data_IF_357786354003
#
_entry.id   IF_357786354003
#
_cell.length_a   1.000
_cell.length_b   1.000
_cell.length_c   1.000
_cell.angle_alpha   90.00
_cell.angle_beta   90.00
_cell.angle_gamma   90.00
#
_symmetry.space_group_name_H-M   'P 1'
#
loop_
_entity.id
_entity.type
_entity.pdbx_description
1 polymer ?
#
# COMPACT_ATOMS: atom_id res chain seq x y z
N UNK A 1 10.62 -0.49 44.61
CA UNK A 1 11.05 0.90 43.42
C UNK A 1 9.50 1.03 43.12
N UNK A 2 9.06 2.49 43.04
CA UNK A 2 8.03 2.72 42.41
C UNK A 2 7.73 2.40 41.18
N UNK A 3 7.38 1.64 40.52
CA UNK A 3 6.82 1.53 38.96
C UNK A 3 5.73 2.74 39.01
N UNK A 4 6.36 3.81 37.95
CA UNK A 4 5.78 4.65 37.58
C UNK A 4 4.38 4.61 36.90
N UNK A 5 3.48 4.34 36.81
CA UNK A 5 1.99 4.35 36.37
C UNK A 5 2.31 5.13 35.53
N UNK A 6 2.08 5.42 34.14
CA UNK A 6 2.58 6.15 33.30
C UNK A 6 0.53 6.63 33.48
N UNK A 7 0.51 8.16 33.77
CA UNK A 7 -0.89 8.50 34.10
C UNK A 7 -1.30 8.54 32.15
N UNK A 8 -2.37 7.95 32.22
CA UNK A 8 -2.70 7.97 30.37
C UNK A 8 -3.81 9.35 30.73
N UNK A 9 -2.63 10.67 30.27
CA UNK A 9 -3.48 11.34 29.76
C UNK A 9 -4.18 11.32 28.58
N UNK A 10 -5.21 12.45 28.31
CA UNK A 10 -6.17 12.79 27.40
C UNK A 10 -6.04 12.29 26.18
N UNK A 11 -6.57 10.98 25.82
CA UNK A 11 -6.85 10.51 24.37
C UNK A 11 -5.52 10.88 23.24
N UNK A 12 -4.71 9.92 23.33
CA UNK A 12 -4.01 9.64 22.07
C UNK A 12 -5.00 9.78 20.87
N UNK A 13 -5.12 11.27 20.09
CA UNK A 13 -6.17 11.03 19.07
C UNK A 13 -5.51 11.44 17.56
N UNK A 14 -5.38 10.01 16.91
CA UNK A 14 -5.46 9.74 15.09
C UNK A 14 -5.93 9.18 14.36
N UNK A 15 -7.19 10.35 14.20
CA UNK A 15 -7.20 11.14 12.56
C UNK A 15 -7.63 12.21 12.95
N UNK A 16 -7.08 13.26 11.99
CA UNK A 16 -7.63 14.89 11.96
C UNK A 16 -7.68 14.79 10.49
N UNK A 17 -9.14 15.63 10.97
CA UNK A 17 -10.33 16.42 9.83
C UNK A 17 -9.59 17.88 9.45
N UNK A 18 -9.02 17.91 8.11
CA UNK A 18 -8.79 17.34 6.93
C UNK A 18 -7.38 16.46 7.23
N UNK A 19 -7.68 15.67 6.34
CA UNK A 19 -6.36 14.50 6.72
C UNK A 19 -5.39 15.17 5.06
N UNK A 20 -4.42 15.43 6.10
CA UNK A 20 -2.95 15.86 5.39
C UNK A 20 -1.90 14.32 4.93
N UNK A 21 -1.40 14.34 4.06
CA UNK A 21 -0.37 13.47 3.51
C UNK A 21 0.60 13.36 3.97
N UNK A 22 1.25 14.38 4.27
CA UNK A 22 2.40 14.74 4.91
C UNK A 22 2.61 14.44 6.57
N UNK A 23 1.71 14.01 7.70
CA UNK A 23 1.29 13.64 8.52
C UNK A 23 1.08 12.37 8.91
N UNK A 24 2.48 11.84 9.85
CA UNK A 24 2.39 10.50 9.89
C UNK A 24 1.66 10.43 11.61
N UNK A 25 1.23 9.34 12.06
CA UNK A 25 0.45 9.09 13.16
C UNK A 25 1.28 7.83 14.29
N UNK A 26 1.99 8.35 15.08
CA UNK A 26 2.54 6.77 16.27
C UNK A 26 1.73 7.09 17.51
N UNK A 27 1.60 5.61 17.26
CA UNK A 27 0.41 5.33 18.85
C UNK A 27 0.62 3.40 18.89
N UNK A 28 0.11 2.98 19.78
CA UNK A 28 0.43 1.73 19.60
C UNK A 28 -0.49 0.65 18.11
N UNK A 29 0.19 -0.29 18.14
CA UNK A 29 -0.03 -0.98 16.51
C UNK A 29 -1.61 -1.08 16.94
N UNK A 30 -2.29 -1.94 17.73
CA UNK A 30 -3.73 -2.39 18.12
C UNK A 30 -4.79 -1.60 17.41
N UNK A 31 -4.50 -0.11 17.92
CA UNK A 31 -4.91 0.76 18.20
C UNK A 31 -4.77 1.25 16.43
N UNK A 32 -4.22 1.84 15.81
CA UNK A 32 -3.52 2.07 14.46
C UNK A 32 -3.58 0.76 13.44
N UNK A 33 -4.08 -0.30 13.74
CA UNK A 33 -4.42 -1.33 12.98
C UNK A 33 -5.85 -1.37 12.77
N UNK A 34 -6.82 -1.21 14.09
CA UNK A 34 -8.35 -1.20 14.29
C UNK A 34 -8.93 0.02 13.49
N UNK A 35 -7.89 1.56 12.91
CA UNK A 35 -8.37 2.15 12.26
C UNK A 35 -8.11 2.18 10.79
N UNK A 36 -7.14 1.70 10.36
CA UNK A 36 -6.43 0.98 9.03
C UNK A 36 -6.92 0.03 8.69
N UNK A 37 -7.68 -1.14 9.66
CA UNK A 37 -8.90 -1.48 9.05
C UNK A 37 -10.39 -1.60 8.47
N UNK A 38 -10.44 -0.01 9.24
CA UNK A 38 -11.92 0.52 8.96
C UNK A 38 -12.02 1.25 7.70
N UNK A 39 -10.56 2.10 7.78
CA UNK A 39 -10.24 3.57 6.56
C UNK A 39 -9.24 2.90 5.61
N UNK A 40 -9.30 1.35 5.06
CA UNK A 40 -8.19 0.99 4.24
C UNK A 40 -7.39 1.55 2.69
N UNK A 41 -8.83 2.17 2.40
CA UNK A 41 -7.94 3.28 1.16
C UNK A 41 -7.41 4.56 1.89
N UNK A 42 -7.35 5.21 3.09
CA UNK A 42 -6.99 6.25 3.62
C UNK A 42 -5.84 6.29 4.30
N UNK A 43 -5.49 5.05 5.20
CA UNK A 43 -4.54 4.87 6.03
C UNK A 43 -3.24 3.51 5.77
N UNK A 44 -2.63 3.90 5.87
CA UNK A 44 -1.74 2.10 5.97
C UNK A 44 -1.05 2.20 7.02
N UNK A 45 -0.71 1.20 7.90
CA UNK A 45 -0.15 0.72 8.98
C UNK A 45 1.56 0.62 8.82
N UNK A 46 2.44 1.04 9.10
CA UNK A 46 3.75 0.73 8.70
C UNK A 46 4.13 -0.68 9.75
N UNK A 47 4.90 -1.22 8.61
CA UNK A 47 5.58 -2.57 9.38
C UNK A 47 6.08 -2.52 10.59
N UNK A 48 6.99 -1.07 10.56
CA UNK A 48 8.28 -1.34 11.24
C UNK A 48 7.74 -0.48 12.93
N UNK A 49 8.02 -1.84 14.30
CA UNK A 49 7.59 -0.96 15.37
C UNK A 49 8.41 -0.45 15.86
N UNK A 50 8.35 0.44 16.46
CA UNK A 50 9.45 1.16 17.39
C UNK A 50 9.66 0.81 18.48
N UNK A 51 8.58 0.41 19.63
CA UNK A 51 8.63 -0.08 21.16
C UNK A 51 8.09 -1.86 21.14
N UNK A 52 8.14 -3.00 21.20
CA UNK A 52 7.86 -3.62 21.75
C UNK A 52 7.13 -3.58 23.52
N UNK A 53 6.10 -3.08 23.55
CA UNK A 53 5.47 -3.46 24.95
C UNK A 53 4.67 -4.44 25.29
N UNK A 54 4.55 -4.71 26.55
CA UNK A 54 3.55 -6.28 26.62
C UNK A 54 2.49 -5.70 27.20
N UNK A 55 1.53 -6.16 26.79
CA UNK A 55 0.21 -5.47 27.50
C UNK A 55 -0.27 -6.96 28.69
N UNK A 56 -0.17 -6.29 29.83
CA UNK A 56 -0.37 -7.59 30.88
C UNK A 56 -1.43 -7.12 31.82
N UNK A 57 -2.19 -7.73 32.46
CA UNK A 57 -3.39 -7.45 33.69
C UNK A 57 -2.74 -7.19 34.82
N UNK A 58 -3.06 -6.23 35.87
CA UNK A 58 -2.04 -5.87 36.67
C UNK A 58 -3.45 -6.44 37.76
N UNK A 59 -2.47 -6.74 39.43
CA UNK A 59 -3.48 -7.18 40.10
C UNK A 59 -2.74 -6.55 41.49
N UNK A 60 -3.61 -6.65 43.04
CA UNK A 60 -2.92 -6.27 43.88
C UNK A 60 -2.47 -7.27 44.06
N UNK A 61 -1.03 -6.84 45.19
CA UNK A 61 0.36 -7.67 45.28
C UNK A 61 -0.45 -8.70 45.97
N UNK A 62 -1.44 -8.75 46.98
CA UNK A 62 -2.29 -9.73 48.14
C UNK A 62 -2.81 -10.35 47.10
N UNK A 63 -3.29 -10.58 45.75
CA UNK A 63 -4.15 -10.74 45.69
C UNK A 63 -3.85 -12.59 45.41
N UNK A 64 -5.14 -13.60 45.93
CA UNK A 64 -5.18 -14.93 46.14
C UNK A 64 -5.21 -15.60 44.62
N UNK A 65 -6.04 -15.13 43.91
CA UNK A 65 -5.94 -15.30 42.48
C UNK A 65 -5.01 -15.30 41.05
N UNK A 66 -4.24 -14.48 41.58
CA UNK A 66 -2.85 -13.95 40.78
C UNK A 66 -2.27 -14.97 40.10
N UNK A 67 -1.77 -15.84 41.07
CA UNK A 67 -0.65 -17.03 40.42
C UNK A 67 -1.89 -18.13 39.54
N UNK A 68 -3.24 -18.30 39.69
CA UNK A 68 -3.96 -18.86 39.40
C UNK A 68 -4.11 -18.74 38.07
N UNK A 69 -4.68 -17.11 38.06
CA UNK A 69 -5.43 -16.57 36.62
C UNK A 69 -3.79 -16.10 35.90
N UNK A 70 -2.11 -15.92 36.20
CA UNK A 70 -1.07 -16.04 35.38
C UNK A 70 -1.36 -17.42 34.72
N UNK A 71 -1.14 -18.36 35.52
CA UNK A 71 -1.31 -19.77 34.94
C UNK A 71 -2.54 -20.28 34.05
N UNK A 72 -3.60 -19.60 34.17
CA UNK A 72 -4.35 -20.35 32.99
C UNK A 72 -3.87 -19.16 31.77
N UNK A 73 -3.34 -17.71 32.15
CA UNK A 73 -3.07 -16.93 30.86
C UNK A 73 -2.34 -17.31 29.72
N UNK A 74 -1.24 -17.81 31.10
CA UNK A 74 0.08 -18.61 29.66
C UNK A 74 -0.51 -19.78 29.16
N UNK A 75 -1.54 -20.65 29.61
CA UNK A 75 -2.10 -21.60 29.01
C UNK A 75 -2.78 -21.61 27.93
N UNK A 76 -3.40 -20.23 27.62
CA UNK A 76 -4.36 -19.78 26.36
C UNK A 76 -2.81 -18.87 25.89
N UNK A 77 -2.59 -18.98 26.14
CA UNK A 77 -1.02 -18.02 25.77
C UNK A 77 -0.33 -19.62 24.62
N UNK A 78 0.52 -20.11 25.45
CA UNK A 78 0.81 -21.79 25.02
C UNK A 78 -0.15 -22.25 23.98
N UNK A 79 -1.28 -22.60 24.30
CA UNK A 79 -2.13 -22.90 23.04
C UNK A 79 -2.48 -22.39 22.23
N UNK A 80 -2.29 -20.90 21.69
CA UNK A 80 -2.36 -20.24 20.68
C UNK A 80 -3.83 -19.47 21.02
N UNK A 81 -4.69 -19.58 21.64
CA UNK A 81 -6.21 -19.18 21.56
C UNK A 81 -6.13 -17.60 21.67
N UNK A 82 -5.13 -17.12 22.48
CA UNK A 82 -5.13 -15.62 22.20
C UNK A 82 -4.43 -15.23 20.86
N UNK A 83 -3.79 -15.90 20.00
CA UNK A 83 -3.75 -15.35 18.51
C UNK A 83 -4.52 -15.33 17.61
N UNK A 84 -5.20 -17.10 17.96
CA UNK A 84 -7.41 -17.01 17.26
C UNK A 84 -7.38 -15.82 17.39
N UNK A 85 -7.82 -15.61 18.95
CA UNK A 85 -8.91 -14.11 19.09
C UNK A 85 -8.65 -13.03 18.32
N UNK A 86 -6.97 -12.95 18.17
CA UNK A 86 -6.21 -11.60 18.03
C UNK A 86 -6.87 -11.44 16.05
N UNK A 87 -6.52 -12.80 15.65
CA UNK A 87 -7.22 -12.88 14.09
C UNK A 87 -8.61 -12.75 13.86
N UNK A 88 -9.33 -13.60 14.91
CA UNK A 88 -10.44 -13.61 14.88
C UNK A 88 -10.89 -11.77 14.73
N UNK A 89 -10.53 -10.70 15.54
CA UNK A 89 -10.93 -9.18 15.83
C UNK A 89 -10.38 -8.40 14.93
N UNK A 90 -8.55 -8.80 14.68
CA UNK A 90 -7.92 -7.80 13.91
C UNK A 90 -7.47 -8.37 12.52
N UNK A 91 -7.97 -9.42 12.04
CA UNK A 91 -7.30 -10.06 10.75
C UNK A 91 -8.76 -10.68 9.88
N UNK A 92 -9.55 -9.75 9.66
CA UNK A 92 -10.60 -9.94 8.43
C UNK A 92 -9.97 -9.79 7.25
N UNK A 93 -9.70 -10.83 6.59
CA UNK A 93 -9.20 -11.32 4.94
C UNK A 93 -9.97 -10.81 3.98
N UNK A 94 -10.96 -9.83 4.39
CA UNK A 94 -11.64 -9.90 3.46
C UNK A 94 -11.70 -8.11 3.74
N UNK A 95 -11.36 -7.45 4.81
CA UNK A 95 -11.33 -5.73 5.05
C UNK A 95 -10.33 -5.09 4.57
N UNK A 96 -8.40 -5.42 4.28
CA UNK A 96 -8.16 -4.73 3.52
C UNK A 96 -6.99 -5.57 2.64
N UNK A 97 -7.41 -6.16 1.18
CA UNK A 97 -6.40 -6.74 0.36
C UNK A 97 -5.61 -5.12 -0.01
N UNK A 98 -5.06 -4.52 0.77
CA UNK A 98 -4.45 -3.42 0.45
C UNK A 98 -2.90 -3.80 1.22
N UNK A 99 -2.36 -4.78 0.44
CA UNK A 99 -0.50 -4.52 0.77
C UNK A 99 0.40 -5.92 0.59
N UNK A 100 -0.27 -7.04 0.45
CA UNK A 100 0.18 -8.19 -0.24
C UNK A 100 1.00 -8.70 -1.25
N UNK A 101 -0.09 -7.45 -2.55
CA UNK A 101 0.47 -7.80 -3.45
C UNK A 101 0.35 -5.96 -3.60
N UNK A 102 1.49 -5.31 -3.59
CA UNK A 102 1.66 -4.42 -4.45
C UNK A 102 2.24 -4.74 -6.35
N UNK A 103 1.68 -5.67 -6.76
CA UNK A 103 1.22 -5.84 -7.95
C UNK A 103 2.12 -4.79 -8.68
N UNK A 104 3.58 -4.56 -8.99
CA UNK A 104 4.35 -2.99 -9.52
C UNK A 104 3.03 -2.87 -10.22
N UNK A 105 3.10 -1.38 -10.05
CA UNK A 105 2.15 -0.70 -10.87
C UNK A 105 2.27 -0.42 -12.30
N UNK A 106 1.11 -0.99 -12.99
CA UNK A 106 0.85 -2.21 -14.25
C UNK A 106 1.40 -1.03 -15.12
N UNK A 107 2.20 -0.86 -15.73
CA UNK A 107 2.90 0.23 -16.28
C UNK A 107 1.66 0.83 -16.97
N UNK A 108 1.56 1.99 -16.58
CA UNK A 108 0.14 2.86 -16.76
C UNK A 108 0.50 3.00 -18.35
N UNK A 109 -0.45 3.03 -19.30
CA UNK A 109 -0.47 3.65 -21.05
C UNK A 109 0.47 4.69 -21.15
N UNK A 110 -0.11 5.81 -20.08
CA UNK A 110 0.49 7.26 -19.99
C UNK A 110 1.87 7.38 -20.34
N UNK A 111 2.52 6.32 -19.33
CA UNK A 111 3.98 6.07 -19.32
C UNK A 111 4.84 6.12 -20.69
N UNK A 112 4.09 5.30 -21.31
CA UNK A 112 4.39 4.56 -22.96
C UNK A 112 3.96 4.91 -23.96
N UNK A 113 3.36 5.84 -23.81
CA UNK A 113 2.23 6.40 -25.01
C UNK A 113 3.18 7.64 -25.98
N UNK A 114 3.99 7.93 -25.48
CA UNK A 114 4.92 8.75 -26.08
C UNK A 114 6.07 8.09 -27.19
N UNK A 115 6.24 6.24 -27.23
CA UNK A 115 6.92 5.78 -27.90
C UNK A 115 6.05 5.37 -28.90
N UNK A 116 4.63 5.45 -28.94
CA UNK A 116 3.81 5.10 -29.47
C UNK A 116 2.99 6.19 -30.80
N UNK A 117 3.14 7.18 -29.75
CA UNK A 117 3.08 9.05 -30.85
C UNK A 117 4.30 8.90 -32.08
N UNK A 118 5.33 8.86 -31.25
CA UNK A 118 6.35 8.75 -32.34
C UNK A 118 6.44 7.85 -33.79
N UNK A 119 6.32 6.40 -32.78
CA UNK A 119 6.10 5.16 -33.85
C UNK A 119 5.10 5.45 -34.94
N UNK A 120 3.43 6.04 -34.65
CA UNK A 120 2.68 6.11 -35.48
C UNK A 120 2.79 7.77 -36.34
N UNK A 121 3.76 8.70 -35.84
CA UNK A 121 4.05 9.79 -36.85
C UNK A 121 5.39 9.47 -38.12
N UNK A 122 5.93 7.98 -37.65
CA UNK A 122 7.05 7.82 -38.73
C UNK A 122 5.80 6.93 -39.43
N UNK A 123 5.16 6.26 -39.18
CA UNK A 123 4.61 5.31 -40.07
C UNK A 123 3.50 6.12 -40.92
N UNK A 124 2.86 7.33 -40.51
CA UNK A 124 2.41 8.27 -41.44
C UNK A 124 3.31 8.84 -42.92
N UNK A 125 4.14 9.39 -42.18
CA UNK A 125 5.18 10.31 -43.16
C UNK A 125 5.29 8.75 -43.81
N UNK A 126 5.68 7.79 -43.92
CA UNK A 126 6.21 6.63 -44.59
C UNK A 126 5.06 5.89 -45.49
N UNK A 127 3.78 6.56 -44.83
CA UNK A 127 2.57 6.39 -46.07
C UNK A 127 2.13 7.64 -46.94
N UNK A 128 2.59 8.76 -46.66
CA UNK A 128 2.48 9.75 -47.20
C UNK A 128 4.04 9.68 -48.47
N UNK A 129 5.22 9.18 -48.24
CA UNK A 129 6.11 9.54 -49.14
C UNK A 129 5.52 8.11 -50.03
N UNK A 130 5.30 7.15 -49.46
CA UNK A 130 4.71 5.75 -50.41
C UNK A 130 3.85 6.06 -51.62
N UNK A 131 2.50 6.88 -50.77
CA UNK A 131 1.39 7.48 -51.61
C UNK A 131 1.76 8.13 -52.76
N UNK A 132 2.72 9.31 -52.84
CA UNK A 132 3.41 10.13 -53.65
C UNK A 132 4.31 9.64 -54.82
N UNK A 133 5.06 8.90 -54.07
CA UNK A 133 5.81 7.86 -55.19
C UNK A 133 4.94 7.06 -56.19
N UNK A 134 3.36 6.60 -55.53
CA UNK A 134 2.76 5.66 -56.18
C UNK A 134 1.90 6.36 -57.52
N UNK A 135 1.38 7.58 -57.10
CA UNK A 135 1.19 8.30 -57.69
C UNK A 135 2.05 8.71 -58.83
N UNK A 136 3.07 9.28 -58.41
CA UNK A 136 3.97 9.76 -59.22
C UNK A 136 4.94 8.79 -60.58
N UNK A 137 4.85 7.12 -59.71
CA UNK A 137 5.31 6.43 -60.80
C UNK A 137 4.23 5.69 -61.73
N UNK A 138 2.95 5.36 -61.19
CA UNK A 138 1.89 5.15 -62.16
C UNK A 138 1.18 6.55 -63.02
N UNK A 139 1.06 8.05 -62.66
CA UNK A 139 0.98 8.35 -63.57
C UNK A 139 1.61 9.15 -64.52
N UNK A 140 2.95 9.75 -64.48
CA UNK A 140 3.62 10.07 -64.99
C UNK A 140 4.84 9.19 -65.79
N UNK A 141 4.80 7.84 -65.66
CA UNK A 141 5.91 7.03 -66.15
C UNK A 141 6.96 7.38 -66.53
N UNK A 142 8.00 7.88 -64.64
CA UNK A 142 9.07 8.39 -64.81
C UNK A 142 9.88 7.27 -63.76
N UNK A 143 11.30 6.99 -63.79
CA UNK A 143 11.63 6.28 -63.03
C UNK A 143 12.15 6.72 -61.58
N UNK A 144 11.94 5.96 -60.71
CA UNK A 144 12.47 6.28 -59.34
C UNK A 144 13.57 7.16 -58.79
N UNK A 145 14.69 7.74 -59.61
CA UNK A 145 15.82 7.78 -59.43
C UNK A 145 16.39 8.98 -59.62
N UNK A 146 15.29 10.09 -60.31
CA UNK A 146 15.91 11.42 -61.14
C UNK A 146 15.59 12.58 -59.90
N UNK A 147 15.25 12.46 -58.41
CA UNK A 147 15.11 13.41 -57.71
C UNK A 147 16.44 13.54 -56.99
N UNK A 148 17.03 12.88 -56.85
CA UNK A 148 18.29 12.35 -55.81
C UNK A 148 19.97 13.14 -56.48
N UNK A 149 19.78 14.23 -57.65
CA UNK A 149 20.97 14.97 -58.05
C UNK A 149 20.47 16.61 -58.45
N UNK A 150 19.95 17.18 -57.75
CA UNK A 150 20.59 18.57 -57.73
C UNK A 150 20.31 19.30 -56.02
#
# INVERSE_FOLDING_TARGET
MADMMVEIGPYEECPSFPRKADEGCMNDYSFLLAIAMKNCSEYYVADELFNTATLAFMFPEDAYYADSFNFQLQKLHESGQIQRWFEFYWSSDTVCTVGKSAEADAINLEGVGGCFIIALSLFVAGLLILTIELIWTNLAKKQPLDCLIY
#
